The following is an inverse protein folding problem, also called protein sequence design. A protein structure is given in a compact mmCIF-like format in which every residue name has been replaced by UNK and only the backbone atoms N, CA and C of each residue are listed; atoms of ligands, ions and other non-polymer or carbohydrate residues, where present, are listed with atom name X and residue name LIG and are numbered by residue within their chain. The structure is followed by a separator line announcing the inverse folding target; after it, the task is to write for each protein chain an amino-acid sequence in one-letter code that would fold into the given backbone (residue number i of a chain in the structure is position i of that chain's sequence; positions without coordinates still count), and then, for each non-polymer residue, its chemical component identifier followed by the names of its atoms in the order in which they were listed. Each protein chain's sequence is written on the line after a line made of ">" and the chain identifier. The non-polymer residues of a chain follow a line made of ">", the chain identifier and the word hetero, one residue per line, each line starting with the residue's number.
data_IF_281631016407
#
_entry.id   IF_281631016407
#
_cell.length_a   1.000
_cell.length_b   1.000
_cell.length_c   1.000
_cell.angle_alpha   90.00
_cell.angle_beta   90.00
_cell.angle_gamma   90.00
#
_symmetry.space_group_name_H-M   'P 1'
#
loop_
_entity.id
_entity.type
_entity.pdbx_description
1 polymer ?
#
# COMPACT_ATOMS: atom_id res chain seq x y z
N UNK A 1 -5.11 -9.05 -2.22
CA UNK A 1 -6.31 -8.19 -2.12
C UNK A 1 -6.35 -6.62 -1.77
N UNK A 2 -5.08 -5.81 -1.27
CA UNK A 2 -4.30 -4.68 -1.76
C UNK A 2 -4.81 -4.34 -3.11
N UNK A 3 -4.65 -4.20 -4.15
CA UNK A 3 -5.80 -3.85 -5.46
C UNK A 3 -7.47 -4.01 -5.49
N UNK A 4 -7.92 -4.72 -4.29
CA UNK A 4 -9.85 -4.67 -4.47
C UNK A 4 -9.41 -3.67 -3.73
N UNK A 5 -8.83 -3.30 -2.50
CA UNK A 5 -9.12 -2.57 -1.56
C UNK A 5 -8.89 -1.33 -2.08
N UNK A 6 -7.58 -0.85 -2.32
CA UNK A 6 -7.30 -0.01 -3.19
C UNK A 6 -8.42 0.39 -4.73
N UNK A 7 -8.79 -0.26 -5.01
CA UNK A 7 -10.37 0.26 -5.91
C UNK A 7 -11.32 0.78 -5.60
N UNK A 8 -12.01 0.73 -4.08
CA UNK A 8 -12.82 0.79 -3.37
C UNK A 8 -12.47 1.94 -2.39
N UNK A 9 -11.20 2.77 -2.75
CA UNK A 9 -10.76 4.24 -1.92
C UNK A 9 -11.29 5.36 -2.83
N UNK A 10 -11.07 6.25 -2.57
CA UNK A 10 -11.29 7.42 -3.13
C UNK A 10 -9.79 7.88 -3.23
N UNK A 11 -9.39 8.76 -4.72
CA UNK A 11 -7.83 9.69 -4.71
C UNK A 11 -7.34 10.39 -2.88
N UNK A 12 -6.17 9.99 -2.83
CA UNK A 12 -5.81 10.53 -1.80
C UNK A 12 -6.10 9.93 -0.09
N UNK A 13 -6.75 8.85 -0.25
CA UNK A 13 -7.36 7.76 0.60
C UNK A 13 -6.32 7.17 0.71
N UNK A 14 -6.00 6.98 2.15
CA UNK A 14 -5.00 5.75 2.79
C UNK A 14 -5.27 4.17 3.16
N UNK A 15 -4.57 3.04 2.23
CA UNK A 15 -4.98 2.04 2.59
C UNK A 15 -4.02 1.39 3.67
N UNK A 16 -4.71 0.99 4.94
CA UNK A 16 -3.64 -0.04 5.78
C UNK A 16 -3.46 -1.41 5.40
N UNK A 17 -2.82 -1.91 5.53
CA UNK A 17 -2.47 -3.65 5.05
C UNK A 17 -1.36 -4.25 5.61
N UNK A 18 -1.55 -5.31 6.48
CA UNK A 18 -0.78 -5.96 7.51
C UNK A 18 -0.56 -7.56 6.12
N UNK A 19 1.27 -7.36 6.68
CA UNK A 19 1.59 -8.91 6.19
C UNK A 19 2.29 -9.86 6.93
N UNK A 20 2.69 -10.54 6.76
CA UNK A 20 3.87 -11.54 7.56
C UNK A 20 4.61 -11.85 6.97
N UNK A 21 4.56 -11.54 5.18
CA UNK A 21 5.75 -11.99 4.81
C UNK A 21 6.94 -10.68 4.18
N UNK A 22 8.23 -11.12 4.18
CA UNK A 22 8.99 -10.43 4.16
C UNK A 22 9.37 -9.63 2.71
N UNK A 23 9.24 -10.67 1.78
CA UNK A 23 9.01 -10.45 0.66
C UNK A 23 8.29 -9.13 -0.20
N UNK A 24 6.85 -8.79 0.84
CA UNK A 24 5.87 -7.92 0.63
C UNK A 24 6.32 -6.58 0.83
N UNK A 25 7.91 -6.54 1.52
CA UNK A 25 7.95 -4.56 0.80
C UNK A 25 8.93 -4.59 -0.04
N UNK A 26 9.32 -5.51 -0.88
CA UNK A 26 9.56 -5.16 -2.03
C UNK A 26 8.89 -4.58 -3.33
N UNK A 27 8.12 -6.12 -3.07
CA UNK A 27 6.35 -6.12 -3.82
C UNK A 27 5.48 -4.48 -3.75
N UNK A 28 5.61 -4.00 -2.55
CA UNK A 28 4.50 -2.67 -2.29
C UNK A 28 5.24 -1.97 -2.48
N UNK A 29 6.95 -1.77 -2.35
CA UNK A 29 7.22 -0.81 -2.90
C UNK A 29 7.24 -0.51 -4.96
N UNK A 30 7.47 -1.10 -5.50
CA UNK A 30 7.30 -1.82 -6.61
C UNK A 30 6.25 -1.57 -7.35
N UNK A 31 4.90 -1.59 -7.05
CA UNK A 31 3.53 -1.54 -6.51
C UNK A 31 3.05 -0.26 -6.70
N UNK A 32 3.64 0.48 -5.82
CA UNK A 32 3.51 1.93 -5.79
C UNK A 32 3.85 2.63 -6.49
N UNK A 33 5.56 2.43 -6.70
CA UNK A 33 5.90 2.84 -8.14
C UNK A 33 5.47 3.10 -9.10
N UNK A 34 4.84 1.65 -9.49
CA UNK A 34 4.27 1.21 -10.88
C UNK A 34 2.95 2.04 -11.24
N UNK A 35 2.12 1.80 -10.26
CA UNK A 35 0.74 2.46 -10.14
C UNK A 35 0.63 3.66 -9.76
N UNK A 36 1.76 4.60 -9.22
CA UNK A 36 1.81 5.67 -8.89
C UNK A 36 1.32 6.18 -7.30
N UNK A 37 1.23 4.81 -6.79
CA UNK A 37 0.45 5.24 -5.43
C UNK A 37 1.70 5.71 -4.54
N UNK A 38 1.60 5.53 -3.71
CA UNK A 38 2.40 6.23 -2.21
C UNK A 38 2.59 5.52 -1.37
N UNK A 39 3.70 4.54 -0.83
CA UNK A 39 3.83 4.24 -0.14
C UNK A 39 4.17 5.48 1.29
N UNK A 40 3.41 6.08 2.66
CA UNK A 40 3.68 6.62 3.63
C UNK A 40 4.35 6.16 4.57
N UNK A 41 4.25 4.73 5.23
CA UNK A 41 4.92 4.58 6.04
C UNK A 41 5.10 3.09 5.86
N UNK A 42 5.68 2.22 6.74
CA UNK A 42 6.13 0.85 6.61
C UNK A 42 6.79 0.62 8.18
N UNK A 43 5.70 0.02 8.97
CA UNK A 43 6.29 -0.82 10.70
C UNK A 43 6.43 -2.14 10.08
N UNK A 44 7.21 -2.39 11.02
CA UNK A 44 7.26 -4.00 11.65
C UNK A 44 7.44 -3.78 12.79
N UNK A 45 6.26 -4.84 13.32
CA UNK A 45 6.33 -5.27 15.15
C UNK A 45 6.15 -7.02 14.65
N UNK A 46 7.04 -7.03 15.05
CA UNK A 46 7.41 -8.88 15.74
C UNK A 46 7.83 -9.30 14.04
N UNK A 47 6.45 -10.31 13.89
CA UNK A 47 6.19 -10.61 12.08
C UNK A 47 5.59 -10.29 11.23
N UNK A 48 4.96 -9.25 11.61
CA UNK A 48 4.21 -8.45 10.70
C UNK A 48 4.80 -7.05 10.55
N UNK A 49 4.29 -7.19 9.13
CA UNK A 49 4.62 -5.47 8.48
C UNK A 49 3.40 -5.00 8.01
N UNK A 50 3.35 -3.51 8.63
CA UNK A 50 2.14 -2.61 8.58
C UNK A 50 2.33 -1.81 7.01
N UNK A 51 1.78 -1.42 6.01
CA UNK A 51 1.92 -0.83 5.00
C UNK A 51 1.03 0.21 4.96
N UNK A 52 1.21 1.36 4.70
CA UNK A 52 0.23 2.46 4.86
C UNK A 52 0.24 3.12 3.03
N UNK A 53 -0.75 2.75 2.33
CA UNK A 53 -0.27 3.58 0.72
C UNK A 53 -1.45 3.84 0.59
N UNK A 54 -0.83 5.26 0.08
CA UNK A 54 -2.02 6.48 0.03
C UNK A 54 -2.04 5.89 -1.71
N UNK A 55 -3.56 6.03 -2.02
CA UNK A 55 -3.97 5.56 -3.28
C UNK A 55 -4.09 7.66 -4.09
N UNK A 56 -3.03 6.77 -5.27
CA UNK A 56 -2.99 8.28 -6.30
C UNK A 56 -4.44 8.65 -6.54
N UNK A 57 -4.37 10.79 -6.70
CA UNK A 57 -5.14 11.41 -7.02
C UNK A 57 -6.13 10.36 -8.29
N UNK A 58 -7.36 10.12 -8.44
CA UNK A 58 -8.50 9.88 -9.37
C UNK A 58 -8.49 11.18 -9.90
N UNK A 59 -7.67 11.06 -11.20
CA UNK A 59 -7.75 12.50 -12.25
C UNK A 59 -9.26 12.33 -12.93
N UNK A 60 -9.97 13.43 -13.12
CA UNK A 60 -11.65 13.32 -13.78
C UNK A 60 -11.13 12.64 -15.07
#
# INVERSE_FOLDING_TARGET
>A
RCKKGLNELLGNQVLKIMATDPGAVKDFEAFCKQTGHTLLQLDQTDKVFTFYIKKRLDTL
#
